data_IF_746445876796
#
_entry.id   IF_746445876796
#
_cell.length_a   1.000
_cell.length_b   1.000
_cell.length_c   1.000
_cell.angle_alpha   90.00
_cell.angle_beta   90.00
_cell.angle_gamma   90.00
#
_symmetry.space_group_name_H-M   'P 1'
#
loop_
_entity.id
_entity.type
_entity.pdbx_description
1 polymer ?
#
# COMPACT_ATOMS: atom_id res chain seq x y z
N UNK A 1 0.79 4.63 10.94
CA UNK A 1 2.08 5.00 10.23
C UNK A 1 2.68 6.32 10.94
N UNK A 2 3.99 6.66 11.60
CA UNK A 2 4.57 8.01 12.25
C UNK A 2 5.38 7.69 11.96
N UNK A 3 6.06 7.78 10.48
CA UNK A 3 7.04 8.57 10.19
C UNK A 3 7.61 9.81 8.86
N UNK A 4 6.47 10.58 9.75
CA UNK A 4 5.57 12.10 8.69
C UNK A 4 6.88 12.68 8.06
N UNK A 5 8.20 12.96 8.42
CA UNK A 5 8.87 13.52 7.88
C UNK A 5 10.23 13.24 6.76
N UNK A 6 9.53 11.66 6.73
CA UNK A 6 9.89 11.33 4.92
C UNK A 6 8.55 11.28 4.19
N UNK A 7 7.49 11.40 4.68
CA UNK A 7 5.95 11.21 4.23
C UNK A 7 5.86 10.05 4.29
N UNK A 8 6.14 9.17 5.55
CA UNK A 8 5.83 7.87 5.19
C UNK A 8 6.34 6.85 4.73
N UNK A 9 7.90 6.80 3.94
CA UNK A 9 8.42 6.40 3.29
C UNK A 9 9.25 4.97 3.33
N UNK A 10 8.74 3.68 2.57
CA UNK A 10 9.07 2.63 2.87
C UNK A 10 10.83 2.19 2.64
N UNK A 11 11.39 2.63 4.13
CA UNK A 11 12.37 2.35 3.93
C UNK A 11 12.59 0.96 5.33
N UNK A 12 14.10 0.28 4.84
CA UNK A 12 14.22 -1.04 5.84
C UNK A 12 13.64 -1.15 7.31
N UNK A 13 13.81 0.19 8.49
CA UNK A 13 13.73 0.66 9.70
C UNK A 13 12.14 0.58 9.88
N UNK A 14 11.29 1.53 8.81
CA UNK A 14 9.91 1.60 8.76
C UNK A 14 8.83 0.28 8.19
N UNK A 15 9.27 -0.43 7.33
CA UNK A 15 9.00 -1.81 6.94
C UNK A 15 8.97 -3.09 8.01
N UNK A 16 10.22 -3.13 8.47
CA UNK A 16 10.71 -3.92 10.13
C UNK A 16 9.66 -3.43 11.31
N UNK A 17 9.43 -2.15 11.62
CA UNK A 17 8.23 -1.61 12.20
C UNK A 17 6.79 -1.98 12.42
N UNK A 18 6.30 -2.05 10.79
CA UNK A 18 5.08 -2.38 10.49
C UNK A 18 4.72 -3.92 10.62
N UNK A 19 6.01 -4.33 10.14
CA UNK A 19 5.46 -5.72 10.29
C UNK A 19 5.37 -6.40 11.28
N UNK A 20 6.57 -5.94 12.33
CA UNK A 20 6.24 -5.98 13.57
C UNK A 20 5.29 -5.68 14.77
N UNK A 21 4.38 -4.79 14.29
CA UNK A 21 3.15 -3.84 14.58
C UNK A 21 2.10 -4.60 13.93
N UNK A 22 1.71 -5.37 12.83
CA UNK A 22 1.15 -5.97 12.45
C UNK A 22 0.85 -7.62 13.02
N UNK A 23 2.04 -8.20 13.34
CA UNK A 23 2.36 -9.38 13.38
C UNK A 23 1.67 -9.65 15.19
N UNK A 24 1.92 -8.15 15.92
CA UNK A 24 1.35 -8.23 17.26
C UNK A 24 -0.55 -8.19 16.78
N UNK A 25 -0.42 -7.39 16.04
CA UNK A 25 -1.84 -7.18 16.04
C UNK A 25 -2.91 -8.73 15.29
N UNK A 26 -2.07 -9.48 14.77
CA UNK A 26 -2.68 -10.80 14.74
C UNK A 26 -2.57 -11.74 15.78
N UNK A 27 -1.42 -11.67 16.17
CA UNK A 27 -1.27 -12.35 17.72
C UNK A 27 -2.63 -11.80 18.91
N UNK A 28 -3.04 -10.26 18.85
CA UNK A 28 -4.38 -9.84 20.12
C UNK A 28 -5.37 -9.76 19.01
N UNK A 29 -5.65 -10.13 18.05
CA UNK A 29 -7.10 -10.64 17.27
C UNK A 29 -7.00 -12.22 17.70
N UNK A 30 -6.31 -13.19 17.69
CA UNK A 30 -6.23 -14.14 17.49
C UNK A 30 -6.62 -15.11 18.93
N UNK A 31 -6.32 -14.12 20.22
CA UNK A 31 -7.10 -14.55 21.81
C UNK A 31 -8.28 -14.42 22.05
N UNK A 32 -8.72 -15.44 22.44
CA UNK A 32 -10.20 -15.95 22.90
C UNK A 32 -10.42 -15.08 23.75
N UNK A 33 -9.81 -14.78 24.56
CA UNK A 33 -9.80 -14.23 25.99
C UNK A 33 -9.54 -12.93 26.51
N UNK A 34 -8.59 -11.91 25.57
CA UNK A 34 -7.82 -10.81 25.67
C UNK A 34 -9.16 -9.99 25.60
N UNK A 35 -8.90 -8.57 25.68
CA UNK A 35 -9.83 -7.12 25.49
C UNK A 35 -9.92 -7.08 23.93
N UNK A 36 -10.73 -7.84 23.62
CA UNK A 36 -10.85 -8.21 21.99
C UNK A 36 -10.75 -7.03 21.14
N UNK A 37 -9.66 -6.64 20.30
CA UNK A 37 -9.70 -6.00 19.08
C UNK A 37 -10.60 -6.65 18.17
N UNK A 38 -12.02 -5.54 17.90
CA UNK A 38 -12.79 -6.11 17.03
C UNK A 38 -12.92 -4.91 15.85
N UNK A 39 -11.69 -3.89 15.94
CA UNK A 39 -11.17 -3.45 14.36
C UNK A 39 -10.30 -2.79 14.70
N UNK A 40 -9.58 -2.82 13.47
CA UNK A 40 -8.75 -1.65 13.34
C UNK A 40 -8.64 -0.93 12.33
N UNK A 41 -8.16 0.20 12.80
CA UNK A 41 -7.97 1.56 12.13
C UNK A 41 -6.33 2.06 11.93
N UNK A 42 -6.47 1.61 10.42
CA UNK A 42 -4.92 2.10 10.03
C UNK A 42 -4.75 3.72 9.13
N UNK A 43 -4.29 4.05 10.08
CA UNK A 43 -3.99 6.12 9.36
C UNK A 43 -2.26 6.22 9.70
N UNK A 44 -2.59 7.30 9.13
CA UNK A 44 -0.49 7.60 8.67
C UNK A 44 -0.68 9.15 9.37
N UNK A 45 0.24 9.66 10.14
CA UNK A 45 0.87 11.34 10.61
C UNK A 45 1.23 11.89 9.39
N UNK A 46 0.89 12.87 9.26
CA UNK A 46 1.30 14.13 8.33
C UNK A 46 0.54 14.52 7.52
N UNK A 47 1.00 14.70 6.26
CA UNK A 47 0.44 15.31 5.03
C UNK A 47 -0.16 14.31 4.25
N UNK A 48 0.85 13.27 4.20
CA UNK A 48 0.40 11.94 3.16
C UNK A 48 0.07 10.65 3.94
N UNK A 49 -0.45 9.78 3.42
CA UNK A 49 -0.46 8.14 3.73
C UNK A 49 0.78 7.49 3.83
N UNK A 50 1.26 7.48 2.68
CA UNK A 50 2.71 7.01 2.12
C UNK A 50 2.95 7.47 0.76
N UNK A 51 4.23 7.84 0.64
CA UNK A 51 4.91 7.92 -0.71
C UNK A 51 5.20 6.44 -1.18
N UNK A 52 5.08 5.28 -0.47
CA UNK A 52 6.05 4.18 -1.28
C UNK A 52 7.35 4.36 -0.91
N UNK A 53 8.37 3.39 -1.56
CA UNK A 53 9.66 3.16 -0.93
C UNK A 53 10.45 4.50 -0.92
N UNK A 54 11.20 4.23 -0.32
CA UNK A 54 12.38 5.55 0.33
C UNK A 54 13.37 5.53 -1.26
N UNK A 55 13.13 5.97 -2.06
CA UNK A 55 13.76 6.31 -3.30
C UNK A 55 15.72 6.98 -2.57
N UNK A 56 15.54 7.06 -1.82
CA UNK A 56 16.92 7.61 -1.36
C UNK A 56 17.57 7.08 -0.87
N UNK A 57 16.97 5.96 0.28
CA UNK A 57 17.67 4.93 0.85
C UNK A 57 18.09 4.22 -0.33
N UNK A 58 16.92 3.57 -1.42
CA UNK A 58 17.68 2.68 -2.50
C UNK A 58 18.91 3.34 -3.33
N UNK A 59 18.81 4.37 -3.70
CA UNK A 59 20.08 5.03 -4.18
C UNK A 59 20.94 5.20 -3.47
N UNK A 60 21.40 5.14 -2.35
CA UNK A 60 22.11 5.29 -1.09
C UNK A 60 23.13 3.99 -1.08
N UNK A 61 22.21 3.14 -1.40
CA UNK A 61 22.67 1.37 -1.79
C UNK A 61 23.75 1.36 -2.92
N UNK A 62 23.68 1.91 -4.22
CA UNK A 62 24.71 1.87 -5.13
C UNK A 62 24.42 0.42 -5.94
N UNK A 63 25.55 -0.34 -5.61
CA UNK A 63 25.29 -1.49 -6.13
C UNK A 63 24.66 -2.53 -5.91
N UNK A 64 24.55 -2.35 -4.40
CA UNK A 64 24.03 -2.97 -3.21
C UNK A 64 22.33 -2.90 -3.81
N UNK A 65 21.78 -2.19 -4.08
CA UNK A 65 20.11 -1.94 -4.24
C UNK A 65 19.56 -2.90 -4.45
N UNK A 66 19.65 -3.48 -5.28
CA UNK A 66 18.80 -5.04 -5.85
C UNK A 66 18.62 -5.51 -4.66
N UNK A 67 19.91 -6.03 -4.09
CA UNK A 67 19.55 -6.90 -2.63
C UNK A 67 19.18 -6.00 -1.61
N UNK A 68 18.88 -4.72 -1.12
CA UNK A 68 18.46 -4.12 -0.19
C UNK A 68 16.77 -3.99 -0.48
N UNK A 69 16.45 -3.80 -1.82
CA UNK A 69 15.03 -3.52 -2.30
C UNK A 69 14.50 -4.76 -2.32
N UNK A 70 14.88 -5.82 -2.41
CA UNK A 70 14.79 -7.08 -1.98
C UNK A 70 14.11 -7.50 -1.00
N UNK A 71 15.22 -7.15 -0.09
CA UNK A 71 14.48 -7.00 1.79
C UNK A 71 13.42 -6.25 1.93
N UNK A 72 13.79 -4.74 1.51
CA UNK A 72 12.65 -3.93 2.16
C UNK A 72 10.99 -4.51 1.21
N UNK A 73 11.36 -5.10 0.24
CA UNK A 73 9.94 -5.93 -0.50
C UNK A 73 9.56 -6.80 0.14
N UNK A 74 10.36 -7.91 0.49
CA UNK A 74 9.65 -8.92 1.11
C UNK A 74 9.51 -8.88 2.75
N UNK A 75 10.12 -8.02 3.43
CA UNK A 75 9.78 -7.63 4.77
C UNK A 75 8.12 -6.70 4.62
N UNK A 76 8.50 -5.79 3.90
CA UNK A 76 6.96 -5.17 3.36
C UNK A 76 5.68 -5.93 3.21
N UNK A 77 6.18 -7.20 2.57
CA UNK A 77 5.42 -8.22 2.18
C UNK A 77 4.34 -9.01 3.19
N UNK A 78 5.59 -9.05 4.42
CA UNK A 78 4.95 -10.00 5.57
C UNK A 78 3.94 -8.88 5.90
N UNK A 79 4.10 -7.76 6.25
CA UNK A 79 3.09 -6.84 6.49
C UNK A 79 1.69 -6.66 5.81
N UNK A 80 1.91 -6.78 4.84
CA UNK A 80 0.88 -7.31 3.48
C UNK A 80 -0.12 -8.24 3.61
N UNK A 81 0.46 -9.48 3.99
CA UNK A 81 0.07 -10.62 4.31
C UNK A 81 -0.58 -10.73 5.69
N UNK A 82 0.02 -9.88 6.44
CA UNK A 82 -0.45 -10.07 7.84
C UNK A 82 -1.99 -9.11 7.63
N UNK A 83 -1.94 -8.12 7.69
CA UNK A 83 -3.15 -7.17 7.52
C UNK A 83 -4.57 -7.86 6.33
N UNK A 84 -3.56 -8.51 5.38
CA UNK A 84 -4.65 -8.76 4.84
C UNK A 84 -5.28 -10.20 5.45
N UNK A 85 -4.57 -11.02 5.95
CA UNK A 85 -5.19 -12.32 6.70
C UNK A 85 -5.63 -11.86 8.33
N UNK A 86 -6.07 -10.64 8.61
CA UNK A 86 -6.41 -10.47 10.17
C UNK A 86 -7.83 -10.51 9.88
N UNK A 87 -8.37 -11.05 11.17
CA UNK A 87 -10.02 -11.69 11.15
C UNK A 87 -10.75 -10.96 11.25
N UNK A 88 -10.17 -8.94 12.23
CA UNK A 88 -11.03 -8.16 12.09
C UNK A 88 -11.09 -7.35 11.05
N UNK A 89 -12.34 -6.61 10.71
CA UNK A 89 -11.63 -5.89 9.91
C UNK A 89 -11.01 -4.54 10.11
N UNK A 90 -10.43 -3.69 8.95
CA UNK A 90 -9.48 -2.87 9.17
C UNK A 90 -10.30 -1.61 8.15
N UNK A 91 -10.31 -0.61 8.88
CA UNK A 91 -10.52 0.55 7.79
C UNK A 91 -8.99 1.03 7.72
N UNK A 92 -8.89 1.66 6.25
CA UNK A 92 -7.56 2.57 6.03
C UNK A 92 -8.59 3.94 5.99
N UNK A 93 -7.40 5.17 6.73
CA UNK A 93 -7.75 6.20 6.92
C UNK A 93 -6.70 6.81 5.79
N UNK A 94 -7.19 7.67 4.74
CA UNK A 94 -6.12 7.80 3.84
C UNK A 94 -5.98 9.31 3.00
N UNK A 95 -5.13 10.41 3.27
CA UNK A 95 -4.92 11.58 3.02
C UNK A 95 -3.45 11.47 2.23
N UNK A 96 -3.85 13.23 1.45
CA UNK A 96 -2.41 13.34 0.35
C UNK A 96 -2.29 12.25 -0.77
N UNK A 97 -0.86 11.71 -0.45
CA UNK A 97 -0.18 11.04 -1.57
C UNK A 97 -0.43 9.72 -0.88
N UNK A 98 -0.83 8.52 -1.68
CA UNK A 98 -0.64 6.93 -2.23
C UNK A 98 0.05 6.61 -2.81
N UNK A 99 1.33 6.73 -2.66
CA UNK A 99 2.39 5.83 -3.86
C UNK A 99 2.88 4.90 -3.49
N UNK A 100 3.32 4.13 -5.08
CA UNK A 100 3.82 2.59 -4.77
C UNK A 100 3.90 2.06 -3.48
N UNK A 101 4.41 1.06 -2.85
CA UNK A 101 3.36 -0.06 -1.91
C UNK A 101 2.81 0.93 -0.95
N UNK A 102 2.61 1.51 -0.94
CA UNK A 102 1.70 1.91 -0.05
C UNK A 102 0.07 1.75 -0.40
N UNK A 103 -0.26 1.75 -1.67
CA UNK A 103 -1.25 1.89 -2.93
C UNK A 103 -1.43 0.10 -2.13
N UNK A 104 -0.56 -1.01 -2.40
CA UNK A 104 -0.82 -2.10 -1.85
C UNK A 104 -1.11 -2.45 -0.28
N UNK A 105 -0.01 -1.91 0.45
CA UNK A 105 -1.12 -1.39 1.84
C UNK A 105 -2.48 -1.18 1.76
N UNK A 106 -2.75 -0.28 1.20
CA UNK A 106 -4.20 0.41 1.20
C UNK A 106 -5.20 -0.30 0.94
N UNK A 107 -4.55 -1.46 -0.22
CA UNK A 107 -5.75 -2.48 -0.52
C UNK A 107 -5.90 -3.52 0.14
N UNK A 108 -5.50 -3.70 1.28
CA UNK A 108 -5.50 -4.99 2.28
C UNK A 108 -6.28 -4.05 3.46
N UNK A 109 -6.52 -3.30 3.27
CA UNK A 109 -8.32 -2.97 4.38
C UNK A 109 -9.22 -3.09 3.45
N UNK A 110 -10.24 -3.22 4.18
CA UNK A 110 -11.92 -3.82 3.99
C UNK A 110 -12.58 -3.08 3.84
N UNK A 111 -12.14 -1.41 4.41
CA UNK A 111 -12.73 -0.17 3.94
C UNK A 111 -12.08 0.47 3.96
N UNK A 112 -12.02 1.65 3.02
CA UNK A 112 -11.27 3.30 3.02
C UNK A 112 -12.14 3.99 2.84
N UNK A 113 -11.45 5.21 3.75
CA UNK A 113 -12.08 6.40 3.66
C UNK A 113 -10.64 7.27 3.19
N UNK A 114 -11.16 8.13 2.48
CA UNK A 114 -10.47 9.35 1.72
C UNK A 114 -11.02 10.68 1.78
N UNK A 115 -9.52 11.39 1.94
CA UNK A 115 -9.92 12.75 2.00
C UNK A 115 -10.19 12.88 0.57
N UNK A 116 -10.82 14.03 0.14
CA UNK A 116 -11.35 14.79 -1.04
C UNK A 116 -9.93 15.11 -1.73
N UNK A 117 -8.90 15.77 -1.02
CA UNK A 117 -7.54 16.06 -1.55
C UNK A 117 -6.63 14.76 -1.98
N UNK A 118 -6.71 13.78 -1.58
CA UNK A 118 -6.19 11.87 -1.54
C UNK A 118 -6.03 11.88 -3.09
N UNK A 119 -4.80 10.76 -3.53
CA UNK A 119 -3.97 10.90 -5.08
C UNK A 119 -3.32 10.06 -4.78
N UNK A 120 -4.11 8.64 -5.38
CA UNK A 120 -3.39 7.42 -5.71
C UNK A 120 -2.51 7.49 -6.79
N UNK A 121 -1.37 6.90 -7.02
CA UNK A 121 -0.53 6.75 -7.56
C UNK A 121 0.15 5.68 -7.74
N UNK A 122 0.67 4.58 -9.11
CA UNK A 122 1.64 3.82 -8.85
C UNK A 122 2.96 4.02 -8.55
N UNK A 123 3.43 4.79 -10.01
CA UNK A 123 4.51 5.45 -10.04
C UNK A 123 5.83 4.41 -10.56
N UNK A 124 5.94 2.68 -10.29
CA UNK A 124 6.72 1.87 -10.19
C UNK A 124 7.26 1.90 -11.69
N UNK A 125 6.68 1.97 -13.16
CA UNK A 125 7.17 1.75 -14.37
C UNK A 125 7.64 3.21 -14.78
N UNK A 126 7.53 4.49 -13.91
CA UNK A 126 7.50 5.64 -14.55
C UNK A 126 9.42 5.66 -14.21
N UNK A 127 9.92 4.72 -12.86
CA UNK A 127 11.56 4.75 -12.70
C UNK A 127 11.97 3.93 -13.19
N UNK A 128 10.96 3.13 -14.07
CA UNK A 128 11.94 1.37 -14.75
C UNK A 128 11.79 0.29 -13.37
N UNK A 129 10.98 0.80 -12.29
CA UNK A 129 10.95 -0.29 -11.54
C UNK A 129 9.52 -1.57 -12.10
N UNK A 130 9.03 -2.50 -11.27
CA UNK A 130 7.74 -2.96 -11.35
C UNK A 130 6.90 -2.89 -9.79
N UNK A 131 6.13 -3.03 -9.97
CA UNK A 131 4.85 -3.10 -9.15
C UNK A 131 5.33 -4.08 -7.72
N UNK A 132 4.99 -3.81 -6.58
CA UNK A 132 5.05 -4.89 -5.50
C UNK A 132 3.80 -4.20 -4.27
N UNK A 133 4.44 -5.30 -3.01
CA UNK A 133 3.25 -4.75 -1.94
C UNK A 133 1.43 -5.80 -2.50
N UNK A 134 1.48 -6.21 -3.01
CA UNK A 134 0.20 -7.03 -3.49
C UNK A 134 -0.35 -6.19 -4.31
N UNK A 135 0.31 -4.91 -5.31
CA UNK A 135 -0.31 -4.24 -5.92
C UNK A 135 -0.77 -4.93 -7.17
N UNK A 136 -0.02 -5.81 -8.34
CA UNK A 136 -0.14 -6.50 -8.90
C UNK A 136 -1.29 -7.67 -8.92
N UNK A 137 -1.41 -8.31 -7.86
CA UNK A 137 -2.58 -9.10 -7.85
C UNK A 137 -3.84 -8.42 -6.94
N UNK A 138 -3.81 -7.57 -6.41
CA UNK A 138 -5.10 -6.63 -5.95
C UNK A 138 -5.69 -6.29 -6.61
N UNK A 139 -5.24 -5.38 -6.98
CA UNK A 139 -5.48 -4.17 -8.02
C UNK A 139 -6.64 -4.53 -8.67
N UNK A 140 -6.34 -5.51 -9.73
CA UNK A 140 -7.27 -5.98 -11.08
C UNK A 140 -7.99 -6.91 -10.12
N UNK A 141 -8.11 -7.84 -9.49
CA UNK A 141 -8.99 -8.17 -8.18
C UNK A 141 -10.55 -7.06 -8.08
N UNK A 142 -9.86 -6.07 -7.80
CA UNK A 142 -11.07 -5.12 -7.20
C UNK A 142 -11.81 -3.97 -8.19
N UNK A 143 -10.39 -4.10 -9.41
CA UNK A 143 -10.60 -2.69 -10.40
C UNK A 143 -11.01 -3.47 -11.56
N UNK A 144 -11.16 -4.75 -11.68
CA UNK A 144 -11.10 -5.26 -13.15
C UNK A 144 -9.21 -5.05 -13.89
N UNK A 145 -9.00 -5.85 -14.92
CA UNK A 145 -7.81 -5.92 -15.32
C UNK A 145 -7.35 -4.85 -16.33
N UNK A 146 -8.49 -4.08 -17.10
CA UNK A 146 -8.16 -3.12 -17.69
C UNK A 146 -7.72 -1.47 -16.78
N UNK A 147 -8.56 -1.19 -15.88
CA UNK A 147 -8.16 -0.28 -15.00
C UNK A 147 -6.86 -0.06 -13.92
N UNK A 148 -6.88 -1.76 -13.53
CA UNK A 148 -5.38 -1.80 -13.19
C UNK A 148 -4.00 -1.76 -14.04
N UNK A 149 -4.34 -2.26 -15.33
CA UNK A 149 -3.28 -2.07 -16.52
C UNK A 149 -2.94 -0.38 -16.89
N UNK A 150 -4.35 -0.08 -16.59
CA UNK A 150 -3.99 1.45 -17.01
C UNK A 150 -3.01 2.53 -16.23
N UNK A 151 -3.41 2.34 -14.41
CA UNK A 151 -2.96 2.79 -13.86
C UNK A 151 -1.47 2.31 -13.78
N UNK A 152 -1.17 0.95 -13.64
CA UNK A 152 0.48 0.56 -13.72
C UNK A 152 1.31 1.08 -14.70
N UNK A 153 0.56 1.21 -16.23
CA UNK A 153 1.22 1.52 -17.18
C UNK A 153 1.28 2.82 -17.53
N UNK A 154 0.60 3.70 -17.37
CA UNK A 154 0.88 4.87 -17.90
C UNK A 154 1.44 5.73 -16.66
N UNK A 155 1.07 5.19 -14.81
CA UNK A 155 1.75 5.99 -14.05
C UNK A 155 0.58 7.56 -13.84
N UNK A 156 -0.34 7.71 -14.40
CA UNK A 156 -1.47 8.13 -14.26
C UNK A 156 -1.51 8.37 -12.44
N UNK A 157 -2.03 10.06 -11.94
CA UNK A 157 -2.54 9.74 -11.00
C UNK A 157 -4.18 10.03 -11.26
N UNK A 158 -4.67 8.93 -9.64
CA UNK A 158 -6.25 8.19 -9.84
C UNK A 158 -6.41 9.41 -8.54
N UNK A 159 -7.61 10.80 -9.13
CA UNK A 159 -7.91 11.77 -7.70
C UNK A 159 -9.39 10.74 -6.90
N UNK A 160 -9.26 11.14 -5.92
CA UNK A 160 -10.13 10.35 -5.01
C UNK A 160 -11.40 10.28 -4.75
N UNK A 161 -12.05 11.22 -5.96
CA UNK A 161 -13.14 11.15 -6.50
C UNK A 161 -13.54 9.74 -7.41
N UNK A 162 -12.67 9.95 -8.21
CA UNK A 162 -12.72 8.58 -9.51
C UNK A 162 -12.14 7.19 -8.57
N UNK A 163 -11.13 7.49 -7.93
CA UNK A 163 -10.87 6.19 -6.82
C UNK A 163 -12.51 5.51 -6.00
N UNK A 164 -13.34 6.65 -5.79
CA UNK A 164 -14.52 5.94 -4.91
C UNK A 164 -15.56 5.77 -6.34
N UNK A 165 -15.09 5.85 -7.61
CA UNK A 165 -16.47 6.09 -8.37
C UNK A 165 -16.04 4.36 -9.25
N UNK A 166 -14.55 4.03 -9.07
CA UNK A 166 -13.93 3.22 -9.33
C UNK A 166 -14.28 1.35 -8.46
N UNK A 167 -14.48 1.93 -7.12
CA UNK A 167 -14.81 1.57 -6.08
C UNK A 167 -13.58 0.92 -5.46
N UNK A 168 -12.16 1.62 -5.63
CA UNK A 168 -11.02 1.03 -4.92
C UNK A 168 -11.38 2.49 -3.13
N UNK A 169 -12.13 3.09 -3.32
CA UNK A 169 -12.23 4.01 -2.18
C UNK A 169 -13.63 3.74 -1.87
N UNK A 170 -14.03 3.30 -0.57
CA UNK A 170 -15.74 3.27 0.09
C UNK A 170 -16.46 5.03 0.41
N UNK A 171 -15.45 5.70 0.60
CA UNK A 171 -16.10 7.07 1.40
C UNK A 171 -15.02 7.68 0.76
N UNK A 172 -15.85 9.52 0.10
CA UNK A 172 -14.78 10.33 0.39
C UNK A 172 -15.66 11.55 0.98
N UNK A 173 -14.43 11.95 1.80
CA UNK A 173 -14.98 12.99 2.66
C UNK A 173 -14.29 13.94 2.53
N UNK A 174 -14.25 15.49 3.29
CA UNK A 174 -13.97 16.51 3.01
C UNK A 174 -12.48 16.54 3.95
N UNK A 175 -11.12 17.00 3.49
CA UNK A 175 -9.95 16.80 4.50
C UNK A 175 -10.41 16.90 5.70
N UNK A 176 -11.07 17.96 6.61
CA UNK A 176 -10.80 18.04 7.82
C UNK A 176 -11.70 17.07 8.53
N UNK A 177 -12.68 16.07 8.06
CA UNK A 177 -13.51 15.45 7.81
C UNK A 177 -13.07 14.00 7.95
N UNK A 178 -11.87 13.75 7.97
CA UNK A 178 -11.50 12.54 7.66
C UNK A 178 -11.43 11.65 8.74
N UNK A 179 -10.64 12.14 9.67
CA UNK A 179 -10.28 11.68 11.06
C UNK A 179 -11.34 11.03 11.86
N UNK A 180 -12.42 12.41 11.98
CA UNK A 180 -13.53 11.80 12.43
C UNK A 180 -14.37 10.90 11.38
N UNK A 181 -14.72 10.81 10.69
CA UNK A 181 -15.38 10.20 9.66
C UNK A 181 -14.77 8.71 9.68
N UNK A 182 -13.52 8.70 9.20
CA UNK A 182 -13.27 6.99 9.40
C UNK A 182 -12.90 6.15 11.20
N UNK A 183 -12.79 7.21 11.90
CA UNK A 183 -13.24 6.85 13.34
C UNK A 183 -14.63 6.40 13.75
N UNK A 184 -15.75 7.01 13.61
CA UNK A 184 -16.79 6.79 13.30
C UNK A 184 -17.40 5.71 12.62
N UNK A 185 -16.70 5.46 11.43
CA UNK A 185 -16.70 3.98 10.05
C UNK A 185 -16.32 3.13 11.39
N UNK A 186 -14.95 3.06 11.70
CA UNK A 186 -14.29 2.31 12.62
C UNK A 186 -14.80 1.92 14.18
N UNK A 187 -15.50 2.26 14.77
CA UNK A 187 -16.47 2.50 16.04
C UNK A 187 -17.79 1.66 16.14
N UNK A 188 -18.39 1.84 14.41
CA UNK A 188 -19.95 1.28 14.12
C UNK A 188 -19.49 0.31 13.42
N UNK A 189 -18.44 -0.54 13.22
CA UNK A 189 -17.72 -2.14 13.26
C UNK A 189 -17.95 -2.65 14.85
N UNK A 190 -16.96 -2.20 15.67
CA UNK A 190 -17.22 -2.52 17.23
C UNK A 190 -19.04 -2.60 17.69
N UNK A 191 -19.19 -1.67 17.39
CA UNK A 191 -20.54 -2.11 17.90
C UNK A 191 -21.75 -2.92 17.07
N UNK A 192 -21.35 -3.51 16.07
CA UNK A 192 -21.99 -4.73 15.58
C UNK A 192 -21.40 -6.22 16.23
N UNK A 193 -21.96 -7.30 14.96
CA UNK A 193 -21.63 -8.47 15.90
C UNK A 193 -19.99 -8.90 15.41
N UNK A 194 -19.06 -8.90 15.88
CA UNK A 194 -17.61 -8.80 15.50
C UNK A 194 -17.53 -10.22 15.50
N UNK A 195 -17.88 -11.65 15.50
CA UNK A 195 -17.82 -12.85 15.21
C UNK A 195 -18.73 -12.78 13.68
N UNK A 196 -19.67 -12.30 13.56
CA UNK A 196 -20.21 -12.25 11.77
C UNK A 196 -19.84 -11.22 10.86
N UNK A 197 -19.03 -10.18 11.65
CA UNK A 197 -18.39 -9.09 10.90
C UNK A 197 -17.15 -9.83 10.22
N UNK A 198 -16.45 -10.77 11.27
CA UNK A 198 -15.06 -11.58 11.09
C UNK A 198 -15.50 -12.62 9.62
N UNK A 199 -16.37 -13.65 9.72
CA UNK A 199 -16.87 -14.51 9.06
C UNK A 199 -17.25 -13.68 7.53
N UNK A 200 -18.14 -13.10 7.98
CA UNK A 200 -18.38 -12.08 6.23
C UNK A 200 -17.40 -12.05 5.90
N UNK A 201 -16.11 -11.12 6.18
CA UNK A 201 -14.90 -10.64 5.57
C UNK A 201 -14.44 -12.42 5.01
N UNK A 202 -14.21 -12.90 5.86
CA UNK A 202 -13.57 -14.62 5.87
C UNK A 202 -14.09 -14.88 4.22
N UNK A 203 -15.71 -14.72 4.19
CA UNK A 203 -16.54 -15.49 3.10
C UNK A 203 -15.96 -14.39 1.94
N UNK A 204 -16.01 -13.36 1.79
CA UNK A 204 -16.00 -12.86 0.94
C UNK A 204 -14.22 -12.80 0.08
N UNK A 205 -13.25 -12.91 1.43
CA UNK A 205 -12.38 -12.93 0.85
C UNK A 205 -11.20 -14.04 0.71
N UNK A 206 -11.87 -15.41 1.15
CA UNK A 206 -11.00 -16.77 1.12
C UNK A 206 -10.15 -16.55 0.18
N UNK A 207 -11.15 -17.06 -1.16
CA UNK A 207 -9.86 -17.55 -1.97
C UNK A 207 -9.55 -16.42 -2.78
N UNK A 208 -9.35 -15.19 -2.77
CA UNK A 208 -8.32 -13.80 -3.05
C UNK A 208 -7.22 -14.00 -2.58
N UNK A 209 -7.13 -14.74 -1.10
CA UNK A 209 -5.64 -14.77 -0.51
C UNK A 209 -4.93 -15.57 -0.62
N UNK A 210 -5.38 -16.83 -1.88
CA UNK A 210 -5.20 -18.00 -2.23
C UNK A 210 -3.97 -17.69 -3.08
N UNK A 211 -2.96 -18.21 -3.51
CA UNK A 211 -1.92 -17.59 -3.82
C UNK A 211 -1.12 -16.33 -4.16
N UNK A 212 -1.88 -15.57 -3.29
CA UNK A 212 -0.97 -13.82 -2.70
C UNK A 212 0.40 -14.16 -2.49
N UNK A 213 0.82 -15.16 -1.44
CA UNK A 213 2.22 -15.32 -1.12
C UNK A 213 3.16 -15.63 -1.99
N UNK A 214 2.49 -16.60 -3.39
CA UNK A 214 3.23 -17.25 -3.70
C UNK A 214 3.57 -15.89 -4.86
N UNK A 215 2.65 -15.15 -5.25
CA UNK A 215 2.87 -13.66 -6.11
C UNK A 215 3.50 -12.80 -5.63
N UNK A 216 3.44 -12.55 -4.17
CA UNK A 216 4.74 -11.45 -3.78
C UNK A 216 5.91 -11.69 -3.58
N UNK A 217 6.01 -13.26 -3.76
CA UNK A 217 7.72 -13.85 -3.90
C UNK A 217 8.06 -13.02 -5.33
N UNK A 218 7.46 -13.50 -6.51
CA UNK A 218 7.94 -13.16 -8.13
C UNK A 218 7.47 -11.44 -7.77
N UNK A 219 7.25 -10.51 -6.99
CA UNK A 219 7.03 -8.87 -7.41
C UNK A 219 8.31 -8.83 -6.78
N UNK A 220 8.84 -9.47 -5.09
CA UNK A 220 9.78 -8.96 -4.31
C UNK A 220 11.46 -9.04 -6.01
N UNK A 221 11.26 -10.69 -6.12
CA UNK A 221 11.79 -10.96 -7.19
C UNK A 221 12.16 -9.82 -8.46
N UNK A 222 11.23 -9.36 -9.34
CA UNK A 222 11.24 -8.37 -9.93
C UNK A 222 11.43 -7.29 -9.64
N UNK A 223 10.93 -6.76 -8.74
CA UNK A 223 11.67 -5.30 -8.29
C UNK A 223 12.85 -5.09 -7.96
N UNK A 224 13.55 -6.60 -7.49
CA UNK A 224 14.77 -6.50 -6.78
C UNK A 224 15.35 -6.50 -8.33
N UNK A 225 15.27 -7.09 -10.03
CA UNK A 225 15.94 -7.63 -10.51
C UNK A 225 16.13 -5.72 -11.34
N UNK A 226 14.78 -5.14 -11.04
CA UNK A 226 14.52 -3.91 -11.93
C UNK A 226 15.30 -2.96 -11.39
N UNK A 227 15.63 -3.13 -9.87
CA UNK A 227 15.95 -1.68 -9.13
C UNK A 227 17.62 -1.77 -9.58
N UNK A 228 18.29 -3.01 -9.72
CA UNK A 228 19.69 -3.37 -9.91
C UNK A 228 20.32 -2.52 -11.25
N UNK A 229 19.09 -2.17 -12.01
CA UNK A 229 19.30 -1.89 -13.49
C UNK A 229 20.08 -0.40 -13.36
N UNK A 230 20.80 -0.49 -13.97
CA UNK A 230 21.77 1.01 -13.72
C UNK A 230 20.58 2.16 -14.73
N UNK A 231 19.63 1.87 -15.71
CA UNK A 231 18.91 2.66 -16.26
C UNK A 231 17.79 3.11 -15.07
N UNK A 232 17.56 2.38 -14.32
CA UNK A 232 16.26 2.41 -13.34
C UNK A 232 16.92 3.01 -12.50
N UNK A 233 18.30 2.90 -11.53
CA UNK A 233 18.99 3.71 -10.63
C UNK A 233 19.21 5.41 -11.26
N UNK A 234 19.31 5.68 -12.44
CA UNK A 234 19.24 6.90 -13.36
C UNK A 234 18.19 7.68 -13.05
N UNK A 235 16.91 6.63 -13.45
CA UNK A 235 15.77 7.40 -13.21
C UNK A 235 15.19 7.55 -11.80
N UNK A 236 15.44 6.90 -10.47
CA UNK A 236 15.27 7.65 -9.32
C UNK A 236 16.18 8.64 -9.10
N UNK A 237 17.61 8.71 -9.30
CA UNK A 237 18.78 9.88 -9.30
C UNK A 237 17.43 10.77 -9.64
N UNK A 238 17.29 11.23 -11.08
CA UNK A 238 16.77 12.17 -11.60
C UNK A 238 15.38 12.62 -10.96
N UNK A 239 14.78 11.22 -10.75
CA UNK A 239 13.54 11.94 -9.86
C UNK A 239 13.45 12.69 -8.71
N UNK A 240 14.61 12.68 -7.57
CA UNK A 240 15.30 12.91 -6.39
C UNK A 240 16.12 14.39 -7.08
N UNK A 241 16.66 14.34 -7.62
CA UNK A 241 16.70 15.85 -8.52
C UNK A 241 15.81 16.84 -9.10
N UNK A 242 14.47 16.08 -9.24
CA UNK A 242 13.50 16.94 -9.97
C UNK A 242 13.80 16.99 -11.26
N UNK A 243 14.59 16.33 -12.02
CA UNK A 243 14.96 16.35 -13.08
C UNK A 243 13.72 15.92 -14.13
N UNK A 244 13.21 15.88 -15.08
CA UNK A 244 12.08 14.93 -15.79
C UNK A 244 12.50 13.95 -16.24
N UNK A 245 12.83 12.60 -16.36
CA UNK A 245 13.36 12.05 -17.56
C UNK A 245 13.19 12.59 -19.25
N UNK A 246 14.16 12.93 -19.48
CA UNK A 246 14.24 13.22 -20.78
C UNK A 246 13.41 12.04 -21.74
N UNK A 247 12.00 11.91 -22.23
CA UNK A 247 11.80 11.01 -22.98
C UNK A 247 12.46 10.84 -24.29
N UNK A 248 13.15 9.80 -24.35
CA UNK A 248 14.12 9.31 -25.52
C UNK A 248 13.02 9.51 -26.73
N UNK A 249 13.05 9.95 -27.50
CA UNK A 249 12.61 10.29 -28.96
C UNK A 249 13.28 8.81 -29.29
N UNK A 250 12.68 8.10 -29.70
CA UNK A 250 13.34 7.22 -30.81
C UNK A 250 12.67 7.42 -31.99
N UNK A 251 14.36 8.23 -32.48
CA UNK A 251 14.00 8.11 -33.66
C UNK A 251 13.25 6.79 -34.67
N UNK A 252 12.61 7.28 -35.29
CA UNK A 252 11.92 6.04 -36.25
C UNK A 252 12.90 5.19 -37.31
#
# INVERSE_FOLDING_TARGET
LAHAHTGNAFDLGFVRALRDAVAQLAHWTEEADSEKIEAVLLSAEGPNFSVGGDLRAFVAEQDAVGGYVREVAETAHEAVLGLAGLYVPVVAEVQGAVAGGAVGLTLTADLVVAARGAKVRLGYTALGLTPDCGASWLLPRLLGERRALDLLLTNRVLPAAEAEAWGLVNRVVDDAELPSAAEALARSLVDGHGLALSRAKLLVRGDRLDGLRDHLECEAEFIAAASARPRTRKAMEDFLAGTRPKRGHRAR
#
